data_IF_067777249745
#
_entry.id   IF_067777249745
#
_cell.length_a   1.000
_cell.length_b   1.000
_cell.length_c   1.000
_cell.angle_alpha   90.00
_cell.angle_beta   90.00
_cell.angle_gamma   90.00
#
_symmetry.space_group_name_H-M   'P 1'
#
loop_
_entity.id
_entity.type
_entity.pdbx_description
1 polymer ?
#
# COMPACT_ATOMS: atom_id res chain seq x y z
N UNK A 1 -22.46 -9.90 -12.32
CA UNK A 1 -22.94 -9.13 -11.35
C UNK A 1 -22.34 -7.94 -11.66
N UNK A 2 -23.27 -6.78 -11.52
CA UNK A 2 -22.86 -5.27 -11.98
C UNK A 2 -22.23 -4.91 -10.54
N UNK A 3 -21.00 -4.43 -10.22
CA UNK A 3 -20.38 -3.83 -9.23
C UNK A 3 -20.21 -2.72 -9.38
N UNK A 4 -20.93 -1.76 -8.86
CA UNK A 4 -20.94 -0.36 -8.72
C UNK A 4 -19.40 0.25 -8.51
N UNK A 5 -18.32 0.67 -9.37
CA UNK A 5 -17.31 1.20 -8.66
C UNK A 5 -17.65 2.34 -7.47
N UNK A 6 -16.74 2.20 -6.36
CA UNK A 6 -16.82 3.59 -5.37
C UNK A 6 -16.19 5.01 -6.59
N UNK A 7 -16.93 6.19 -6.78
CA UNK A 7 -16.83 7.62 -7.05
C UNK A 7 -16.20 8.41 -6.12
N UNK A 8 -15.10 9.11 -6.19
CA UNK A 8 -14.16 10.03 -5.09
C UNK A 8 -14.21 11.10 -5.39
N UNK A 9 -14.09 11.89 -4.86
CA UNK A 9 -14.41 13.47 -5.03
C UNK A 9 -12.89 14.10 -4.21
N UNK A 10 -12.03 15.01 -4.40
CA UNK A 10 -11.27 15.41 -3.69
C UNK A 10 -11.86 16.04 -2.36
N UNK A 11 -11.05 16.56 -1.36
CA UNK A 11 -11.42 16.70 0.42
C UNK A 11 -11.52 18.60 -0.10
N UNK A 12 -12.60 18.98 0.17
CA UNK A 12 -12.93 20.48 0.10
C UNK A 12 -12.11 21.46 0.24
N UNK A 13 -11.31 21.16 1.71
CA UNK A 13 -9.87 21.82 1.72
C UNK A 13 -8.74 22.18 0.42
N UNK A 14 -8.56 20.78 -0.14
CA UNK A 14 -7.53 20.38 -1.31
C UNK A 14 -7.50 21.61 -2.15
N UNK A 15 -6.15 22.17 -2.27
CA UNK A 15 -5.75 23.07 -3.22
C UNK A 15 -5.53 22.14 -4.36
N UNK A 16 -6.49 22.22 -5.35
CA UNK A 16 -6.03 21.71 -6.79
C UNK A 16 -4.75 22.30 -7.74
N UNK A 17 -4.99 23.46 -6.79
CA UNK A 17 -3.26 24.58 -7.86
C UNK A 17 -2.06 23.80 -6.81
N UNK A 18 -2.30 22.83 -5.84
CA UNK A 18 -0.97 22.69 -5.37
C UNK A 18 -0.66 21.04 -5.81
N UNK A 19 -1.77 20.49 -6.50
CA UNK A 19 -1.71 18.78 -6.60
C UNK A 19 -0.63 18.79 -7.66
N UNK A 20 0.27 17.71 -7.53
CA UNK A 20 1.15 17.27 -8.24
C UNK A 20 0.79 15.87 -9.53
N UNK A 21 0.40 16.28 -10.42
CA UNK A 21 -0.67 15.94 -11.21
C UNK A 21 -0.12 14.16 -11.93
N UNK A 22 1.75 14.65 -11.74
CA UNK A 22 2.19 13.27 -11.55
C UNK A 22 1.99 12.21 -10.66
N UNK A 23 1.51 12.66 -9.67
CA UNK A 23 1.03 11.71 -8.12
C UNK A 23 -0.02 11.32 -8.32
N UNK A 24 -1.09 12.38 -8.57
CA UNK A 24 -2.49 12.78 -8.71
C UNK A 24 -2.63 10.94 -10.05
N UNK A 25 -2.15 11.25 -11.11
CA UNK A 25 -2.31 10.30 -12.44
C UNK A 25 -2.06 8.35 -11.78
N UNK A 26 -1.04 8.42 -10.56
CA UNK A 26 -0.89 7.27 -10.07
C UNK A 26 -1.80 6.98 -9.02
N UNK A 27 -2.73 7.84 -8.65
CA UNK A 27 -3.28 7.92 -7.53
C UNK A 27 -4.77 6.56 -7.46
N UNK A 28 -5.53 5.61 -7.51
CA UNK A 28 -6.52 5.08 -7.64
C UNK A 28 -7.72 5.56 -7.76
N UNK A 29 -7.68 6.86 -6.50
CA UNK A 29 -8.80 7.11 -6.34
C UNK A 29 -9.28 8.44 -7.02
N UNK A 30 -7.95 8.67 -7.63
CA UNK A 30 -8.24 10.29 -8.90
C UNK A 30 -8.71 10.14 -9.64
N UNK A 31 -9.40 8.66 -10.35
CA UNK A 31 -10.14 8.43 -12.10
C UNK A 31 -10.91 10.08 -12.02
N UNK A 32 -11.93 9.71 -11.33
CA UNK A 32 -13.13 11.11 -11.90
C UNK A 32 -12.58 12.52 -11.89
N UNK A 33 -11.60 12.87 -11.25
CA UNK A 33 -10.38 14.22 -10.72
C UNK A 33 -9.74 14.13 -12.58
N UNK A 34 -9.29 13.03 -12.83
CA UNK A 34 -8.78 12.99 -13.91
C UNK A 34 -9.47 13.69 -15.55
N UNK A 35 -10.69 12.25 -15.47
CA UNK A 35 -11.74 12.68 -16.12
C UNK A 35 -11.90 14.14 -16.60
N UNK A 36 -12.01 14.74 -15.05
CA UNK A 36 -12.74 16.22 -15.20
C UNK A 36 -11.49 17.27 -15.70
N UNK A 37 -10.16 16.75 -15.85
CA UNK A 37 -9.08 17.72 -15.64
C UNK A 37 -8.47 16.78 -17.11
N UNK A 38 -8.36 16.11 -18.09
CA UNK A 38 -8.38 15.71 -19.23
C UNK A 38 -6.48 15.89 -19.36
N UNK A 39 -6.12 17.38 -19.92
CA UNK A 39 -5.21 18.32 -20.12
C UNK A 39 -4.28 18.44 -19.22
N UNK A 40 -4.10 17.86 -17.64
CA UNK A 40 -3.30 17.30 -16.63
C UNK A 40 -2.94 16.14 -16.62
N UNK A 41 -3.46 14.71 -17.33
CA UNK A 41 -3.27 13.73 -16.94
C UNK A 41 -1.78 13.34 -17.27
N UNK A 42 -1.16 12.91 -16.63
CA UNK A 42 0.69 12.02 -16.64
C UNK A 42 0.24 10.29 -17.06
N UNK A 43 0.12 10.62 -18.25
CA UNK A 43 -0.07 9.13 -19.17
C UNK A 43 0.72 8.19 -18.49
N UNK A 44 2.03 8.41 -18.29
CA UNK A 44 3.32 7.62 -18.01
C UNK A 44 2.53 7.02 -15.92
N UNK A 45 1.89 7.39 -15.48
CA UNK A 45 1.47 7.51 -14.15
C UNK A 45 0.34 7.01 -14.27
N UNK A 46 -0.43 7.06 -14.98
CA UNK A 46 -1.78 6.82 -15.15
C UNK A 46 -1.80 5.47 -15.86
N UNK A 47 -0.75 5.07 -17.00
CA UNK A 47 -0.74 3.71 -17.17
C UNK A 47 -0.11 2.75 -16.16
N UNK A 48 0.58 2.90 -14.86
CA UNK A 48 0.49 2.25 -13.68
C UNK A 48 -0.81 2.06 -12.76
N UNK A 49 -1.23 2.81 -12.76
CA UNK A 49 -2.87 3.04 -12.15
C UNK A 49 -3.48 1.96 -12.44
N UNK A 50 -4.03 0.96 -11.30
CA UNK A 50 -4.90 -0.29 -11.55
C UNK A 50 -6.16 0.06 -11.96
N UNK A 51 -6.49 1.33 -11.52
CA UNK A 51 -8.07 1.54 -11.48
C UNK A 51 -8.50 2.83 -12.91
N UNK A 52 -7.26 2.46 -13.72
CA UNK A 52 -7.35 3.44 -14.81
C UNK A 52 -7.19 2.78 -16.48
N UNK A 53 -7.18 1.65 -16.28
CA UNK A 53 -7.13 0.61 -17.45
C UNK A 53 -8.43 0.82 -18.51
N UNK A 54 -9.57 1.30 -18.48
CA UNK A 54 -10.89 2.33 -18.94
C UNK A 54 -10.20 3.29 -19.81
N UNK A 55 -9.36 4.05 -19.35
CA UNK A 55 -8.92 5.28 -19.92
C UNK A 55 -7.90 5.05 -20.90
N UNK A 56 -6.93 4.00 -20.46
CA UNK A 56 -6.07 3.45 -21.16
C UNK A 56 -6.13 2.90 -22.38
N UNK A 57 -7.41 2.31 -21.86
CA UNK A 57 -7.92 1.56 -23.95
C UNK A 57 -9.07 2.28 -24.11
N UNK A 58 -9.09 3.74 -24.07
CA UNK A 58 -9.65 4.47 -24.98
C UNK A 58 -8.87 5.46 -25.95
N UNK A 59 -7.42 5.15 -25.48
CA UNK A 59 -6.16 6.31 -25.46
C UNK A 59 -4.91 5.27 -25.90
N UNK A 60 -5.12 4.69 -26.41
CA UNK A 60 -4.29 3.57 -26.94
C UNK A 60 -2.80 3.87 -27.13
N UNK A 61 -2.70 5.05 -27.79
CA UNK A 61 -1.76 5.70 -28.86
C UNK A 61 -1.11 6.43 -27.30
N UNK A 62 -1.53 6.79 -26.23
CA UNK A 62 -1.03 6.93 -25.02
C UNK A 62 -0.39 6.36 -23.73
N UNK A 63 -0.34 5.10 -24.00
CA UNK A 63 -0.10 3.95 -23.33
C UNK A 63 1.39 4.22 -23.08
N UNK A 64 2.03 4.60 -21.51
CA UNK A 64 3.09 3.78 -21.74
C UNK A 64 3.27 2.19 -20.83
N UNK A 65 4.30 1.71 -21.72
CA UNK A 65 4.05 0.12 -21.91
C UNK A 65 4.82 -0.19 -20.73
N UNK A 66 5.90 0.35 -20.54
CA UNK A 66 6.92 0.64 -19.23
C UNK A 66 5.82 0.33 -18.22
N UNK A 67 6.21 1.36 -17.55
CA UNK A 67 4.52 1.49 -16.69
C UNK A 67 3.48 0.44 -16.76
N UNK A 68 3.09 0.30 -17.95
CA UNK A 68 1.90 -0.75 -17.87
C UNK A 68 2.08 -2.44 -17.40
N UNK A 69 3.53 -2.13 -17.73
CA UNK A 69 4.28 -3.62 -17.26
C UNK A 69 4.33 -4.15 -16.15
N UNK A 70 3.96 -3.40 -15.14
CA UNK A 70 3.85 -3.09 -13.64
C UNK A 70 2.44 -3.08 -13.25
N UNK A 71 1.21 -2.63 -14.03
CA UNK A 71 0.03 -2.55 -13.37
C UNK A 71 -0.79 -4.15 -13.49
N UNK A 72 -1.61 -4.36 -12.36
CA UNK A 72 -1.45 -5.84 -12.25
C UNK A 72 -2.75 -5.98 -12.87
N UNK A 73 -3.92 -4.99 -13.39
CA UNK A 73 -5.06 -4.94 -14.09
C UNK A 73 -4.84 -4.70 -16.01
N UNK A 74 -3.32 -4.93 -15.80
CA UNK A 74 -3.33 -4.43 -17.31
C UNK A 74 -2.94 -6.21 -18.60
N UNK A 75 -2.89 -6.68 -17.46
CA UNK A 75 -2.20 -8.38 -18.21
C UNK A 75 -2.72 -8.06 -19.91
N UNK A 76 -4.39 -8.29 -19.73
CA UNK A 76 -4.81 -8.69 -20.68
C UNK A 76 -4.19 -7.62 -22.14
N UNK A 77 -3.97 -6.62 -21.66
CA UNK A 77 -3.50 -5.70 -22.89
C UNK A 77 -2.25 -5.88 -23.11
N UNK A 78 -1.31 -6.43 -22.13
CA UNK A 78 0.16 -7.00 -22.25
C UNK A 78 -0.12 -8.21 -23.29
N UNK A 79 -0.86 -8.96 -22.95
CA UNK A 79 -1.00 -10.67 -23.53
C UNK A 79 -1.24 -9.76 -25.17
N UNK A 80 -2.02 -9.17 -25.48
CA UNK A 80 -1.99 -8.37 -26.82
C UNK A 80 -1.26 -7.90 -27.42
N UNK A 81 -0.18 -7.44 -26.72
CA UNK A 81 1.02 -6.56 -27.29
C UNK A 81 2.53 -7.29 -26.57
N UNK A 82 2.87 -8.74 -27.06
CA UNK A 82 4.01 -8.86 -26.52
C UNK A 82 5.59 -8.60 -26.63
N UNK A 83 5.04 -8.08 -27.99
CA UNK A 83 6.81 -7.26 -28.37
C UNK A 83 6.77 -5.69 -27.25
N UNK A 84 6.06 -5.22 -26.79
CA UNK A 84 6.04 -4.30 -25.74
C UNK A 84 6.05 -4.06 -24.11
N UNK A 85 5.57 -5.56 -24.16
CA UNK A 85 6.36 -6.15 -22.64
C UNK A 85 7.50 -5.44 -22.35
N UNK A 86 8.21 -4.98 -20.69
CA UNK A 86 9.12 -4.52 -20.11
C UNK A 86 9.33 -5.54 -19.14
N UNK A 87 9.67 -6.69 -19.14
CA UNK A 87 10.26 -7.90 -18.77
C UNK A 87 10.69 -7.73 -17.22
N UNK A 88 11.12 -6.92 -16.90
CA UNK A 88 11.84 -6.32 -15.74
C UNK A 88 10.84 -6.40 -14.81
N UNK A 89 10.02 -5.11 -15.39
CA UNK A 89 8.35 -4.73 -14.29
C UNK A 89 7.77 -5.16 -14.56
N UNK A 90 7.52 -6.15 -15.34
CA UNK A 90 6.38 -7.45 -15.54
C UNK A 90 6.92 -8.15 -14.47
N UNK A 91 8.11 -8.81 -13.91
CA UNK A 91 8.78 -9.75 -12.42
C UNK A 91 7.95 -9.16 -11.47
N UNK A 92 7.59 -8.54 -11.32
CA UNK A 92 7.00 -7.78 -10.27
C UNK A 92 5.61 -7.89 -10.20
N UNK A 93 5.23 -8.15 -11.32
CA UNK A 93 3.91 -7.41 -11.02
C UNK A 93 3.11 -8.96 -10.79
N UNK A 94 2.16 -8.64 -9.44
CA UNK A 94 1.81 -10.26 -8.86
C UNK A 94 1.03 -10.56 -10.02
N UNK A 95 0.33 -10.07 -10.66
CA UNK A 95 -0.99 -10.77 -11.54
C UNK A 95 -0.29 -11.27 -12.70
N UNK A 96 1.04 -10.76 -13.54
CA UNK A 96 1.69 -11.58 -14.33
C UNK A 96 2.31 -13.19 -14.40
N UNK A 97 2.50 -13.79 -13.11
CA UNK A 97 3.08 -15.38 -13.12
C UNK A 97 2.76 -16.09 -13.96
N UNK A 98 1.07 -16.15 -14.70
CA UNK A 98 1.10 -17.49 -15.52
C UNK A 98 1.71 -17.00 -16.77
N UNK A 99 1.73 -15.32 -17.24
CA UNK A 99 2.13 -15.41 -18.13
C UNK A 99 4.37 -15.05 -18.41
N UNK A 100 4.71 -14.82 -17.35
CA UNK A 100 5.74 -14.94 -17.06
C UNK A 100 6.35 -16.61 -17.05
N UNK A 101 5.48 -17.71 -16.55
CA UNK A 101 5.88 -19.14 -16.45
C UNK A 101 6.27 -19.45 -17.99
N UNK A 102 5.64 -18.86 -19.21
CA UNK A 102 5.43 -18.97 -20.41
C UNK A 102 6.47 -18.60 -20.84
N UNK A 103 7.22 -18.00 -20.41
CA UNK A 103 8.19 -16.45 -20.84
C UNK A 103 9.84 -16.91 -19.68
N UNK A 104 9.72 -17.92 -19.61
CA UNK A 104 11.08 -18.05 -18.26
C UNK A 104 12.26 -17.24 -18.44
N UNK A 105 12.93 -17.60 -19.85
CA UNK A 105 14.07 -16.77 -20.86
C UNK A 105 14.23 -15.40 -20.28
N UNK A 106 13.12 -14.80 -20.04
CA UNK A 106 12.77 -13.18 -20.31
C UNK A 106 12.37 -12.31 -18.90
N UNK A 107 12.68 -13.74 -17.84
CA UNK A 107 12.36 -13.23 -16.39
C UNK A 107 13.46 -12.77 -15.48
N UNK A 108 13.22 -11.53 -15.35
CA UNK A 108 14.11 -10.69 -13.95
C UNK A 108 13.81 -11.87 -12.73
N UNK A 109 15.24 -12.70 -12.41
CA UNK A 109 14.95 -13.69 -10.97
C UNK A 109 14.89 -12.77 -9.59
N UNK A 110 15.95 -11.98 -10.30
CA UNK A 110 16.02 -11.02 -8.56
C UNK A 110 14.82 -10.15 -8.51
N UNK A 111 13.79 -9.40 -8.75
CA UNK A 111 12.77 -8.99 -8.51
C UNK A 111 11.80 -9.95 -8.74
N UNK A 112 11.59 -10.99 -9.44
CA UNK A 112 10.60 -12.40 -9.15
C UNK A 112 10.99 -13.15 -7.55
N UNK A 113 12.09 -13.00 -7.06
CA UNK A 113 11.99 -13.30 -6.16
C UNK A 113 11.29 -12.82 -4.96
N UNK A 114 11.24 -11.19 -5.08
CA UNK A 114 10.82 -10.53 -3.94
C UNK A 114 8.91 -10.49 -4.19
N UNK A 115 8.07 -11.40 -5.35
CA UNK A 115 7.10 -11.18 -5.57
C UNK A 115 6.16 -11.89 -4.52
N UNK A 116 5.53 -11.74 -3.94
CA UNK A 116 4.41 -12.49 -3.39
C UNK A 116 3.77 -14.12 -3.71
N UNK A 117 3.48 -13.58 -4.81
CA UNK A 117 2.93 -14.41 -5.47
C UNK A 117 3.36 -15.67 -6.25
N UNK A 118 4.88 -15.15 -6.82
CA UNK A 118 5.50 -16.12 -7.40
C UNK A 118 6.11 -16.85 -6.84
N UNK A 119 5.97 -17.57 -5.53
CA UNK A 119 6.48 -18.61 -4.97
C UNK A 119 6.23 -20.06 -5.56
N UNK A 120 5.17 -20.39 -5.58
CA UNK A 120 4.76 -21.62 -6.55
C UNK A 120 5.59 -21.72 -8.09
N UNK A 121 6.32 -20.38 -8.99
CA UNK A 121 7.16 -20.67 -10.04
C UNK A 121 8.56 -20.79 -9.49
N UNK A 122 8.70 -20.01 -7.92
CA UNK A 122 10.26 -20.13 -7.65
C UNK A 122 10.43 -21.44 -6.87
N UNK A 123 9.61 -22.62 -6.90
CA UNK A 123 9.56 -23.83 -5.96
C UNK A 123 9.88 -25.24 -7.51
N UNK A 124 9.20 -24.47 -8.87
CA UNK A 124 10.09 -25.30 -9.97
C UNK A 124 11.23 -25.22 -10.44
N UNK A 125 11.72 -24.00 -10.09
CA UNK A 125 13.17 -23.51 -10.01
C UNK A 125 14.11 -22.99 -9.54
N UNK A 126 14.29 -24.11 -8.66
CA UNK A 126 15.62 -23.32 -7.18
C UNK A 126 16.84 -22.61 -7.59
N UNK A 127 17.27 -23.25 -8.86
CA UNK A 127 18.35 -22.62 -9.15
C UNK A 127 18.45 -21.19 -9.66
N UNK A 128 17.11 -20.73 -9.68
CA UNK A 128 17.64 -19.23 -10.52
C UNK A 128 16.84 -18.05 -8.99
N UNK A 129 16.28 -18.52 -7.81
CA UNK A 129 16.15 -18.35 -6.81
C UNK A 129 16.75 -17.45 -5.98
N UNK A 130 17.17 -15.77 -6.35
CA UNK A 130 17.39 -15.31 -5.16
C UNK A 130 17.03 -14.67 -3.64
N UNK A 131 18.22 -15.79 -2.69
CA UNK A 131 17.27 -16.21 -1.43
C UNK A 131 18.11 -14.89 -0.80
N UNK A 132 18.23 -14.00 -0.93
CA UNK A 132 18.67 -12.24 -0.01
C UNK A 132 17.04 -11.98 0.07
N UNK A 133 16.69 -11.91 -1.58
CA UNK A 133 15.36 -11.35 -1.54
C UNK A 133 14.39 -11.90 -1.24
N UNK A 134 14.28 -13.53 -1.47
CA UNK A 134 13.60 -14.02 -1.14
C UNK A 134 13.39 -14.38 0.58
N UNK A 135 14.26 -14.26 1.20
CA UNK A 135 14.17 -13.59 2.76
C UNK A 135 13.31 -12.82 3.39
N UNK A 136 13.18 -12.01 2.40
CA UNK A 136 12.08 -10.31 2.96
C UNK A 136 10.73 -10.90 2.36
N UNK A 137 10.53 -11.99 1.45
CA UNK A 137 8.93 -12.06 0.98
C UNK A 137 8.59 -13.12 2.21
N UNK A 138 7.63 -12.00 2.90
CA UNK A 138 6.81 -12.97 3.47
C UNK A 138 5.81 -14.15 3.30
N UNK A 139 5.79 -14.12 2.00
CA UNK A 139 4.50 -15.47 1.70
C UNK A 139 6.05 -16.86 1.54
N UNK A 140 7.38 -16.59 1.36
CA UNK A 140 8.52 -17.48 1.36
C UNK A 140 8.54 -18.74 2.81
N UNK A 141 8.24 -18.06 3.63
CA UNK A 141 8.46 -19.07 4.89
C UNK A 141 8.39 -20.16 4.72
N UNK A 142 7.31 -21.07 4.27
CA UNK A 142 7.83 -22.36 3.79
C UNK A 142 8.95 -22.57 3.29
N UNK A 143 9.26 -21.98 2.83
CA UNK A 143 10.36 -22.57 1.22
C UNK A 143 11.57 -22.23 2.06
N UNK A 144 11.85 -20.98 2.89
CA UNK A 144 13.06 -21.13 3.66
C UNK A 144 13.22 -21.89 4.80
N UNK A 145 11.85 -22.14 5.22
CA UNK A 145 11.90 -23.43 6.58
C UNK A 145 12.34 -24.59 5.50
N UNK A 146 12.41 -25.05 4.41
CA UNK A 146 13.10 -26.30 3.79
C UNK A 146 14.87 -25.88 3.19
N UNK A 147 14.78 -24.65 3.35
CA UNK A 147 16.14 -24.35 2.80
C UNK A 147 16.93 -23.65 3.75
N UNK A 148 17.20 -23.78 5.23
CA UNK A 148 17.90 -23.09 6.33
C UNK A 148 18.89 -22.46 5.84
N UNK A 149 20.18 -23.13 5.19
CA UNK A 149 21.59 -22.61 4.87
C UNK A 149 21.28 -21.62 3.87
N UNK A 150 20.32 -21.40 3.25
CA UNK A 150 19.94 -20.19 2.28
C UNK A 150 19.36 -18.94 2.80
N UNK A 151 19.43 -19.06 4.04
CA UNK A 151 18.77 -17.93 5.15
C UNK A 151 18.92 -16.55 4.54
N UNK A 152 19.43 -15.42 4.55
CA UNK A 152 20.11 -14.42 4.97
C UNK A 152 18.84 -13.82 5.91
N UNK A 153 19.74 -14.16 7.06
CA UNK A 153 19.08 -13.54 8.41
C UNK A 153 18.93 -11.80 8.42
N UNK A 154 19.92 -11.38 8.17
CA UNK A 154 19.49 -9.84 7.92
C UNK A 154 17.63 -9.38 7.48
N UNK A 155 17.52 -9.74 6.22
CA UNK A 155 16.58 -9.76 5.20
C UNK A 155 15.54 -10.67 6.66
N UNK A 156 15.31 -11.71 6.52
CA UNK A 156 14.60 -12.37 7.89
C UNK A 156 14.13 -11.43 8.57
N UNK A 157 15.19 -10.64 9.53
CA UNK A 157 14.90 -10.34 10.56
C UNK A 157 13.87 -8.85 10.14
N UNK A 158 13.62 -8.60 9.32
CA UNK A 158 12.96 -7.40 8.34
C UNK A 158 11.34 -7.89 8.20
N UNK A 159 11.30 -8.85 7.79
CA UNK A 159 10.05 -10.00 7.55
C UNK A 159 9.33 -10.25 8.65
N UNK A 160 7.39 -10.07 8.24
CA UNK A 160 6.99 -9.72 9.43
C UNK A 160 6.20 -11.04 9.64
N UNK A 161 6.58 -12.08 7.95
CA UNK A 161 5.66 -13.35 9.15
C UNK A 161 7.12 -14.39 9.52
N UNK A 162 8.58 -13.68 9.98
CA UNK A 162 9.59 -14.50 10.19
C UNK A 162 9.66 -14.55 11.75
N UNK A 163 8.75 -14.21 12.15
CA UNK A 163 8.84 -14.15 13.77
C UNK A 163 9.32 -15.61 14.42
N UNK A 164 8.20 -16.43 14.40
CA UNK A 164 8.81 -17.95 14.96
C UNK A 164 9.41 -18.60 14.45
N UNK A 165 10.50 -18.14 13.51
CA UNK A 165 11.61 -19.10 12.72
C UNK A 165 12.66 -18.08 13.23
N UNK A 166 13.04 -16.12 13.40
CA UNK A 166 13.75 -15.62 14.77
C UNK A 166 13.86 -15.96 15.71
N UNK A 167 12.32 -16.57 16.71
CA UNK A 167 12.40 -17.24 17.96
C UNK A 167 13.45 -18.67 18.11
N UNK A 168 13.50 -19.65 17.13
CA UNK A 168 14.17 -20.69 16.89
C UNK A 168 15.71 -20.08 17.03
N UNK A 169 15.87 -18.92 16.65
CA UNK A 169 17.76 -18.37 16.28
C UNK A 169 18.26 -16.93 16.60
N UNK A 170 17.89 -16.70 18.20
CA UNK A 170 18.30 -15.68 18.72
C UNK A 170 19.72 -15.04 18.04
N UNK A 171 20.44 -15.99 18.25
CA UNK A 171 21.94 -14.95 17.72
C UNK A 171 21.87 -14.32 16.26
N UNK A 172 21.06 -15.47 15.71
CA UNK A 172 20.47 -14.72 13.71
C UNK A 172 20.28 -13.58 13.76
N UNK A 173 19.68 -13.28 14.99
CA UNK A 173 18.12 -11.90 14.43
C UNK A 173 19.13 -10.68 14.33
N UNK A 174 18.89 -9.88 13.29
CA UNK A 174 19.49 -8.37 13.07
C UNK A 174 18.73 -7.61 13.57
N UNK A 175 18.73 -6.88 15.12
CA UNK A 175 17.92 -6.24 16.29
C UNK A 175 17.95 -4.76 15.21
N UNK A 176 18.64 -4.35 14.20
CA UNK A 176 18.53 -3.17 13.63
C UNK A 176 17.06 -3.31 12.66
N UNK A 177 17.34 -4.17 11.63
CA UNK A 177 15.98 -4.67 10.68
C UNK A 177 14.77 -4.73 11.50
N UNK A 178 14.82 -6.22 12.66
CA UNK A 178 13.76 -6.20 13.48
C UNK A 178 12.89 -5.15 14.68
N UNK A 179 13.99 -4.13 14.93
CA UNK A 179 13.00 -2.70 15.59
C UNK A 179 11.82 -2.40 14.72
N UNK A 180 11.94 -2.33 13.78
CA UNK A 180 11.14 -1.32 12.31
C UNK A 180 10.45 -2.85 11.89
N UNK A 181 10.08 -4.07 12.41
CA UNK A 181 9.26 -4.82 11.79
C UNK A 181 8.21 -4.87 12.94
N UNK A 182 6.54 -4.71 11.77
CA UNK A 182 5.11 -4.28 12.88
C UNK A 182 5.26 -5.62 13.48
N UNK A 183 5.59 -7.08 13.39
CA UNK A 183 5.18 -7.75 13.97
C UNK A 183 6.11 -8.79 15.40
N UNK A 184 7.01 -7.33 15.00
CA UNK A 184 8.67 -7.92 16.59
C UNK A 184 8.74 -7.56 17.70
N UNK A 185 7.39 -6.68 18.05
CA UNK A 185 6.93 -6.39 18.80
C UNK A 185 7.18 -7.50 20.12
N UNK A 186 6.47 -8.40 20.24
CA UNK A 186 7.08 -9.48 21.50
C UNK A 186 7.91 -9.93 21.59
N UNK A 187 9.02 -9.76 20.76
CA UNK A 187 10.49 -10.26 20.73
C UNK A 187 11.05 -9.10 20.89
N UNK A 188 10.81 -7.83 20.86
CA UNK A 188 11.52 -6.47 21.09
C UNK A 188 11.46 -6.13 22.63
N UNK A 189 9.80 -6.49 23.17
CA UNK A 189 10.07 -5.91 24.18
C UNK A 189 10.65 -7.32 25.82
N UNK A 190 11.06 -8.35 25.11
CA UNK A 190 12.02 -8.99 25.97
C UNK A 190 13.01 -9.03 25.90
N UNK A 191 14.11 -7.69 24.72
CA UNK A 191 14.92 -7.61 24.38
C UNK A 191 15.52 -5.78 24.54
N UNK A 192 14.46 -5.28 25.13
CA UNK A 192 14.67 -3.39 25.16
C UNK A 192 16.06 -2.90 25.22
N UNK A 193 17.00 -3.70 25.66
CA UNK A 193 18.48 -3.25 25.45
C UNK A 193 18.89 -3.50 23.82
N UNK A 194 18.54 -3.97 23.28
CA UNK A 194 18.96 -4.72 21.51
C UNK A 194 18.05 -3.69 20.82
N UNK A 195 17.04 -2.83 21.18
CA UNK A 195 16.13 -2.15 20.62
C UNK A 195 16.77 -0.71 19.96
N UNK A 196 16.78 -0.56 18.51
CA UNK A 196 17.06 0.19 17.64
C UNK A 196 16.24 1.23 18.18
N UNK A 197 16.05 2.65 18.52
CA UNK A 197 15.03 3.20 18.79
C UNK A 197 14.13 4.57 18.22
N UNK A 198 14.90 4.36 17.04
CA UNK A 198 15.19 5.23 15.83
C UNK A 198 13.88 4.52 14.70
N UNK A 199 14.70 3.56 14.21
CA UNK A 199 13.78 2.33 13.36
C UNK A 199 12.54 1.94 14.42
N UNK A 200 12.58 1.67 15.43
CA UNK A 200 11.36 1.31 16.25
C UNK A 200 10.46 2.54 15.88
N UNK A 201 10.54 3.44 15.87
CA UNK A 201 9.90 4.62 15.97
C UNK A 201 8.68 4.80 14.79
N UNK A 202 9.19 3.91 14.09
CA UNK A 202 8.27 4.12 12.15
C UNK A 202 7.49 2.80 12.69
N UNK A 203 7.55 1.56 13.81
CA UNK A 203 6.76 0.56 13.81
C UNK A 203 5.06 0.83 14.28
N UNK A 204 4.60 1.07 13.39
CA UNK A 204 2.97 1.29 13.70
C UNK A 204 2.43 0.50 15.27
N UNK A 205 2.73 -0.66 15.26
CA UNK A 205 2.73 -1.52 16.68
C UNK A 205 3.50 -0.97 17.71
N UNK A 206 4.77 -0.39 17.83
CA UNK A 206 5.23 -0.11 18.97
C UNK A 206 5.13 1.23 19.77
N UNK A 207 3.38 1.50 19.24
CA UNK A 207 3.62 2.97 20.01
C UNK A 207 3.81 3.08 21.72
N UNK A 208 2.90 2.45 22.19
CA UNK A 208 2.75 2.28 23.88
C UNK A 208 4.11 1.80 24.62
N UNK A 209 5.45 1.14 23.57
CA UNK A 209 6.75 1.12 23.94
C UNK A 209 7.74 2.73 23.92
N UNK A 210 7.24 3.47 22.43
CA UNK A 210 7.63 4.78 22.25
C UNK A 210 6.78 5.62 23.65
N UNK A 211 5.73 5.54 24.03
CA UNK A 211 4.86 6.04 25.12
C UNK A 211 5.68 6.29 26.32
N UNK A 212 6.01 5.10 26.24
CA UNK A 212 6.74 4.62 27.97
C UNK A 212 8.59 5.30 27.97
N UNK A 213 8.51 5.89 26.65
CA UNK A 213 10.19 6.12 26.44
C UNK A 213 10.21 7.15 25.57
N UNK A 214 9.77 8.21 25.89
CA UNK A 214 9.51 9.34 25.02
C UNK A 214 11.25 9.81 24.72
N UNK A 215 11.85 9.70 25.77
CA UNK A 215 13.50 9.98 25.55
C UNK A 215 13.88 9.37 24.06
N UNK A 216 13.23 8.74 23.72
CA UNK A 216 14.20 7.67 22.92
C UNK A 216 13.62 7.81 21.46
N UNK A 217 12.69 8.79 21.24
CA UNK A 217 11.82 8.57 20.17
C UNK A 217 12.81 9.36 19.52
N UNK A 218 12.37 8.87 17.63
CA UNK A 218 12.94 9.50 16.66
C UNK A 218 12.25 9.84 15.69
N UNK A 219 11.81 11.22 16.43
CA UNK A 219 10.24 11.90 15.73
C UNK A 219 10.51 12.35 14.36
N UNK A 220 11.56 12.14 13.64
CA UNK A 220 11.68 12.60 12.33
C UNK A 220 11.28 10.88 11.47
N UNK A 221 11.00 9.76 12.38
CA UNK A 221 10.95 8.23 12.00
C UNK A 221 9.15 8.51 12.34
N UNK A 222 9.01 8.56 13.84
CA UNK A 222 7.63 8.66 14.01
C UNK A 222 6.88 9.74 13.48
N UNK A 223 6.82 10.86 12.80
CA UNK A 223 6.22 11.31 12.01
C UNK A 223 5.67 10.81 10.79
N UNK A 224 5.96 10.05 10.21
CA UNK A 224 5.59 8.53 9.13
C UNK A 224 4.31 7.54 10.04
N UNK A 225 4.33 7.40 11.35
CA UNK A 225 4.11 6.21 12.21
C UNK A 225 2.48 6.42 12.04
N UNK A 226 1.40 5.70 11.52
CA UNK A 226 -0.07 5.97 11.27
C UNK A 226 -0.63 5.78 12.73
N UNK A 227 0.04 5.03 13.77
CA UNK A 227 -0.60 4.81 15.31
C UNK A 227 0.05 6.10 16.27
N UNK A 228 0.93 7.12 15.93
CA UNK A 228 1.74 8.15 16.63
C UNK A 228 0.67 9.56 16.58
N UNK A 229 -1.00 9.61 15.73
CA UNK A 229 -1.34 11.15 15.84
C UNK A 229 -1.23 11.54 16.99
N UNK A 230 -2.25 11.25 17.77
CA UNK A 230 -1.92 11.77 19.32
C UNK A 230 -0.44 12.02 19.88
N UNK A 231 0.56 11.75 20.12
CA UNK A 231 1.89 11.98 20.18
C UNK A 231 2.20 13.67 19.33
N UNK A 232 2.11 13.43 18.07
CA UNK A 232 2.78 14.25 17.35
C UNK A 232 1.49 15.63 17.03
N UNK A 233 0.37 15.46 17.50
CA UNK A 233 -0.38 16.64 17.76
C UNK A 233 -0.02 17.04 19.17
N UNK A 234 0.52 16.95 19.81
CA UNK A 234 1.07 17.22 21.38
C UNK A 234 2.38 17.96 21.28
N UNK A 235 3.35 17.40 20.39
CA UNK A 235 4.54 18.04 20.30
C UNK A 235 5.39 18.16 18.54
N UNK A 236 4.36 19.47 18.36
CA UNK A 236 4.01 20.34 16.69
C UNK A 236 5.35 20.85 16.10
N UNK A 237 6.22 20.68 17.29
CA UNK A 237 7.63 21.53 17.10
C UNK A 237 8.32 20.59 16.87
N UNK A 238 8.23 18.96 17.16
CA UNK A 238 9.49 18.26 16.63
C UNK A 238 8.89 17.43 15.55
N UNK A 239 7.73 17.83 14.58
CA UNK A 239 7.46 17.06 14.00
C UNK A 239 8.46 17.32 12.38
N UNK A 240 8.70 16.42 11.65
CA UNK A 240 9.14 16.32 10.47
C UNK A 240 8.15 16.64 9.10
N UNK A 241 7.81 18.10 8.31
CA UNK A 241 6.47 18.32 7.56
C UNK A 241 6.67 17.70 6.38
N UNK A 242 7.74 17.17 5.71
CA UNK A 242 7.98 16.10 4.51
C UNK A 242 7.28 14.81 4.81
N UNK A 243 7.92 14.19 6.17
CA UNK A 243 7.26 13.04 6.54
C UNK A 243 6.03 12.52 7.43
N UNK A 244 5.52 13.90 7.52
CA UNK A 244 3.78 13.80 8.46
C UNK A 244 2.92 13.85 7.00
N UNK A 245 3.39 14.38 6.27
CA UNK A 245 2.70 13.86 4.83
C UNK A 245 2.54 12.32 3.79
N UNK A 246 3.17 11.88 4.34
CA UNK A 246 3.47 10.54 4.27
C UNK A 246 2.74 10.14 5.28
N UNK A 247 1.94 10.51 6.70
CA UNK A 247 1.13 9.57 7.32
C UNK A 247 -0.13 9.36 7.12
N UNK A 248 -0.72 8.30 6.92
CA UNK A 248 -2.42 8.09 6.14
C UNK A 248 -3.11 8.68 6.95
N UNK A 249 -2.91 8.88 8.81
CA UNK A 249 -3.77 9.42 9.33
C UNK A 249 -3.58 11.07 9.95
N UNK A 250 -2.80 11.45 9.34
CA UNK A 250 -2.37 12.79 9.30
C UNK A 250 -2.95 14.07 8.55
N UNK A 251 -3.89 13.37 7.71
CA UNK A 251 -4.90 14.41 6.99
C UNK A 251 -5.61 15.49 7.79
N UNK A 252 -6.09 15.20 9.13
CA UNK A 252 -6.79 16.23 10.14
C UNK A 252 -5.55 17.35 10.56
N UNK A 253 -4.27 16.70 11.16
CA UNK A 253 -3.06 17.37 11.24
C UNK A 253 -2.30 18.84 10.10
N UNK A 254 -2.65 18.03 9.01
CA UNK A 254 -2.38 18.72 7.75
C UNK A 254 -3.18 19.75 7.51
N UNK A 255 -4.31 19.82 7.73
CA UNK A 255 -5.78 20.65 7.36
C UNK A 255 -5.37 21.61 8.30
N UNK A 256 -4.79 21.58 9.43
CA UNK A 256 -4.54 23.12 10.24
C UNK A 256 -3.34 23.41 10.29
N UNK A 257 -2.42 22.89 9.10
CA UNK A 257 -1.22 23.35 9.15
C UNK A 257 -0.89 23.36 7.70
N UNK A 258 -1.53 23.75 7.02
CA UNK A 258 -1.28 24.37 5.66
C UNK A 258 -0.27 24.51 5.02
N UNK A 259 1.01 25.45 5.98
CA UNK A 259 2.43 25.97 5.69
C UNK A 259 3.04 24.54 5.44
N UNK A 260 2.65 23.16 6.25
CA UNK A 260 3.54 22.17 6.32
C UNK A 260 3.52 20.90 5.87
N UNK A 261 2.71 21.58 4.91
CA UNK A 261 2.28 20.08 3.29
C UNK A 261 3.59 20.03 2.57
N UNK A 262 3.89 19.06 2.35
CA UNK A 262 4.75 18.17 1.17
C UNK A 262 3.34 18.41 0.39
N UNK A 263 3.44 18.68 -0.65
CA UNK A 263 2.21 18.41 -1.69
C UNK A 263 2.57 17.61 -2.75
N UNK A 264 4.12 17.02 -3.08
CA UNK A 264 4.21 16.23 -3.95
C UNK A 264 3.88 15.00 -3.42
N UNK A 265 4.16 14.69 -1.97
CA UNK A 265 3.44 13.33 -1.20
C UNK A 265 2.50 13.53 -1.13
N UNK A 266 1.39 14.50 -0.21
CA UNK A 266 0.70 14.27 -0.54
C UNK A 266 -0.74 14.07 -1.23
N UNK A 267 -0.17 14.33 -2.60
CA UNK A 267 -1.22 14.04 -3.87
C UNK A 267 -1.10 12.86 -4.40
N UNK A 268 -0.19 11.30 -3.63
CA UNK A 268 -0.19 10.44 -4.26
C UNK A 268 -1.06 9.57 -3.31
N UNK A 269 -1.64 10.25 -2.12
CA UNK A 269 -1.94 9.20 -1.30
C UNK A 269 -3.75 9.66 -1.60
N UNK A 270 -4.18 8.04 -1.38
CA UNK A 270 -5.82 7.97 -1.35
C UNK A 270 -6.56 8.65 -0.60
N UNK A 271 -6.02 8.71 0.38
CA UNK A 271 -7.09 9.51 1.57
C UNK A 271 -7.72 11.20 0.96
N UNK A 272 -6.79 11.90 0.16
CA UNK A 272 -7.25 13.13 0.04
C UNK A 272 -8.14 13.32 -0.87
N UNK A 273 -9.32 11.83 -1.20
CA UNK A 273 -10.18 11.35 -1.88
C UNK A 273 -11.26 11.14 -0.43
N UNK A 274 -12.83 11.47 -0.29
CA UNK A 274 -13.75 11.35 0.14
C UNK A 274 -14.86 10.46 -0.94
N UNK A 275 -15.14 9.85 -0.58
CA UNK A 275 -16.43 9.01 -1.20
C UNK A 275 -17.52 10.28 -1.62
N UNK A 276 -18.15 10.20 -3.03
CA UNK A 276 -18.75 11.21 -3.82
C UNK A 276 -20.33 10.63 -3.60
N UNK A 277 -20.75 10.55 -2.42
CA UNK A 277 -22.47 10.33 -2.21
C UNK A 277 -23.35 10.59 -3.17
N UNK A 278 -23.41 11.96 -3.63
CA UNK A 278 -23.98 12.75 -4.18
C UNK A 278 -24.03 11.75 -5.27
N UNK A 279 -23.00 12.15 -6.14
CA UNK A 279 -22.59 11.15 -7.56
C UNK A 279 -23.00 9.85 -7.68
N UNK A 280 -22.63 9.26 -6.50
CA UNK A 280 -23.30 7.47 -6.29
C UNK A 280 -24.53 7.64 -6.28
N UNK A 281 -25.11 8.11 -5.56
CA UNK A 281 -26.16 8.36 -5.25
C UNK A 281 -27.52 8.45 -6.82
N UNK A 282 -26.85 9.00 -7.62
CA UNK A 282 -27.34 9.40 -8.67
C UNK A 282 -27.13 8.53 -9.86
N UNK A 283 -26.25 7.67 -9.61
CA UNK A 283 -25.74 6.06 -10.01
C UNK A 283 -26.48 5.95 -9.90
N UNK A 284 -26.44 5.12 -8.63
CA UNK A 284 -27.34 4.38 -7.82
C UNK A 284 -28.57 3.90 -7.70
N UNK A 285 -29.26 5.83 -7.79
CA UNK A 285 -30.83 5.95 -7.89
C UNK A 285 -31.49 4.62 -9.69
N UNK A 286 -30.66 5.31 -10.26
CA UNK A 286 -31.01 5.06 -11.79
C UNK A 286 -31.34 3.93 -12.17
N UNK A 287 -30.26 3.02 -11.09
CA UNK A 287 -29.89 1.20 -11.65
C UNK A 287 -30.89 0.50 -10.55
N UNK A 288 -30.92 0.53 -9.45
CA UNK A 288 -31.29 -0.42 -8.60
C UNK A 288 -32.08 0.21 -7.37
N UNK A 289 -32.97 1.57 -7.18
CA UNK A 289 -33.46 1.97 -6.06
C UNK A 289 -34.54 0.77 -5.10
N UNK A 290 -34.93 0.56 -5.75
CA UNK A 290 -36.54 -0.57 -5.42
C UNK A 290 -35.91 -1.23 -4.18
N UNK A 291 -34.99 -2.30 -5.19
CA UNK A 291 -34.05 -3.59 -5.02
C UNK A 291 -33.55 -3.30 -3.66
N UNK A 292 -32.12 -1.94 -3.96
CA UNK A 292 -31.48 -1.75 -2.52
C UNK A 292 -32.72 -1.55 -1.51
N UNK A 293 -33.70 -0.75 -1.77
CA UNK A 293 -34.55 -0.07 -0.79
C UNK A 293 -35.26 -1.70 0.27
N UNK A 294 -35.81 -2.54 -0.66
CA UNK A 294 -36.11 -3.95 0.11
C UNK A 294 -35.04 -4.86 0.63
N UNK A 295 -33.84 -4.35 0.00
CA UNK A 295 -32.69 -5.35 0.69
C UNK A 295 -32.21 -4.36 2.34
N UNK A 296 -31.99 -3.38 2.27
CA UNK A 296 -31.70 -2.50 3.29
C UNK A 296 -32.62 -2.32 4.24
N UNK A 297 -33.57 -1.50 4.23
CA UNK A 297 -34.77 -1.12 4.79
C UNK A 297 -35.83 -2.71 5.18
N UNK A 298 -35.56 -4.14 4.78
CA UNK A 298 -36.09 -4.89 4.97
C UNK A 298 -36.05 -4.90 6.91
N UNK A 299 -36.97 -5.00 7.69
CA UNK A 299 -37.64 -4.77 8.96
C UNK A 299 -36.47 -5.69 9.93
N UNK A 300 -35.29 -6.79 9.53
CA UNK A 300 -34.82 -7.09 10.12
C UNK A 300 -33.70 -7.00 10.14
N UNK A 301 -33.22 -6.33 9.23
CA UNK A 301 -31.62 -5.08 9.56
C UNK A 301 -32.20 -4.24 9.79
N UNK A 302 -33.19 -3.37 9.47
CA UNK A 302 -33.65 -2.23 10.29
C UNK A 302 -33.42 -2.49 11.93
N UNK A 303 -34.43 -3.32 12.47
CA UNK A 303 -34.47 -4.04 13.66
C UNK A 303 -32.69 -3.82 14.26
N UNK A 304 -31.82 -4.80 13.84
CA UNK A 304 -30.78 -5.49 13.88
C UNK A 304 -30.15 -3.73 13.83
N UNK A 305 -30.27 -3.18 13.01
CA UNK A 305 -29.15 -1.55 13.34
C UNK A 305 -29.34 -0.72 14.49
N UNK A 306 -31.09 -0.84 14.39
CA UNK A 306 -31.40 -0.25 15.99
C UNK A 306 -30.82 -1.21 17.27
N UNK A 307 -30.91 -1.93 17.08
CA UNK A 307 -30.48 -2.49 18.07
C UNK A 307 -28.98 -2.23 18.31
N UNK A 308 -28.14 -2.59 17.02
CA UNK A 308 -26.89 -2.37 17.20
C UNK A 308 -25.91 -0.84 17.64
N UNK A 309 -27.39 0.12 17.64
CA UNK A 309 -26.14 0.90 18.40
C UNK A 309 -27.47 2.63 18.54
N UNK A 310 -27.85 2.70 19.39
CA UNK A 310 -28.33 4.49 20.40
C UNK A 310 -27.49 3.92 21.66
N UNK A 311 -26.41 3.39 22.35
CA UNK A 311 -26.10 3.77 23.76
C UNK A 311 -24.72 5.60 22.73
N UNK A 312 -24.79 6.46 22.83
CA UNK A 312 -24.50 7.89 22.65
C UNK A 312 -24.29 8.15 21.50
N UNK A 313 -25.71 9.57 21.50
CA UNK A 313 -25.43 10.35 20.56
C UNK A 313 -25.37 11.79 21.62
#
# INVERSE_FOLDING_TARGET
MYQPKPLYKLLDWIDLNKLNWYQVSSNPNAIQLLQENPDKIHWGSLSKNPNAIHLLEQNPDKIDWESLSQNPNAIHLLEQNPDKIHWFWLSKNPNAIPLLEQNQDKIDWEILSQNRNAIPLLEKIPDKIMWEYLSLNPNAIPLLKQNQDKIDWKYLSANPNAIPLLEKKPDKIDWYHLSANPNALPLLEKNLDKIDWHWLSFNPNAIHLLEKNQEKIGWRCLSENPNAIHLLQQNLDKINCELLSSNPNAIRLLEKNPDKINWLILSSHPFIFELDYKKMKKQLVDIFWEELMMVTLHPKRISAWLDASFEDF
#
